data_IF_513841613714
#
_entry.id   IF_513841613714
#
_cell.length_a   1.000
_cell.length_b   1.000
_cell.length_c   1.000
_cell.angle_alpha   90.00
_cell.angle_beta   90.00
_cell.angle_gamma   90.00
#
_symmetry.space_group_name_H-M   'P 1'
#
loop_
_entity.id
_entity.type
_entity.pdbx_description
1 polymer ?
#
# COMPACT_ATOMS: atom_id res chain seq x y z
N UNK A 1 -11.55 -13.73 -9.06
CA UNK A 1 -10.92 -14.69 -8.24
C UNK A 1 -11.80 -15.04 -6.91
N UNK A 2 -11.38 -14.18 -5.90
CA UNK A 2 -11.74 -14.55 -4.43
C UNK A 2 -13.04 -14.30 -4.20
N UNK A 3 -13.85 -14.21 -4.58
CA UNK A 3 -15.58 -13.70 -4.30
C UNK A 3 -15.90 -15.54 -5.65
N UNK A 4 -14.94 -15.81 -6.11
CA UNK A 4 -15.37 -17.46 -7.30
C UNK A 4 -15.09 -18.29 -6.33
N UNK A 5 -13.71 -18.34 -5.91
CA UNK A 5 -13.48 -19.31 -4.83
C UNK A 5 -13.62 -19.53 -3.59
N UNK A 6 -14.16 -18.08 -3.06
CA UNK A 6 -14.68 -18.17 -1.57
C UNK A 6 -16.13 -18.33 -1.46
N UNK A 7 -16.43 -18.91 0.10
CA UNK A 7 -17.95 -18.62 0.54
C UNK A 7 -18.34 -17.76 0.22
N UNK A 8 -19.55 -17.51 -0.91
CA UNK A 8 -19.69 -15.99 -1.01
C UNK A 8 -20.62 -15.16 0.26
N UNK A 9 -21.52 -16.37 1.46
CA UNK A 9 -21.74 -15.27 2.52
C UNK A 9 -20.45 -15.14 3.53
N UNK A 10 -19.15 -15.78 3.54
CA UNK A 10 -18.63 -15.35 4.70
C UNK A 10 -17.95 -13.76 3.71
N UNK A 11 -17.60 -14.16 2.56
CA UNK A 11 -16.91 -13.07 1.44
C UNK A 11 -17.82 -11.89 1.58
N UNK A 12 -19.16 -11.85 1.69
CA UNK A 12 -19.87 -10.88 1.61
C UNK A 12 -20.53 -9.85 2.97
N UNK A 13 -20.18 -10.61 4.64
CA UNK A 13 -19.85 -10.69 5.94
C UNK A 13 -18.64 -9.65 6.00
N UNK A 14 -17.27 -10.15 5.09
CA UNK A 14 -16.42 -10.05 5.38
C UNK A 14 -16.27 -8.20 4.91
N UNK A 15 -16.87 -7.85 3.81
CA UNK A 15 -17.15 -6.48 3.09
C UNK A 15 -18.00 -5.86 4.34
N UNK A 16 -18.91 -6.32 4.93
CA UNK A 16 -19.94 -5.45 5.97
C UNK A 16 -18.69 -5.19 7.30
N UNK A 17 -18.26 -6.19 7.28
CA UNK A 17 -17.20 -5.74 8.90
C UNK A 17 -16.08 -4.78 8.33
N UNK A 18 -15.48 -4.95 7.28
CA UNK A 18 -14.33 -3.97 6.93
C UNK A 18 -15.21 -2.92 6.59
N UNK A 19 -16.08 -2.64 5.96
CA UNK A 19 -17.37 -1.22 6.20
C UNK A 19 -17.42 -0.41 7.24
N UNK A 20 -17.54 -1.61 8.29
CA UNK A 20 -18.14 -1.11 9.90
C UNK A 20 -16.39 -0.40 10.49
N UNK A 21 -15.37 -1.29 10.11
CA UNK A 21 -13.94 -0.88 10.52
C UNK A 21 -13.62 0.31 9.82
N UNK A 22 -13.81 0.73 8.96
CA UNK A 22 -13.89 1.73 8.25
C UNK A 22 -14.39 3.21 8.77
N UNK A 23 -15.16 3.36 9.66
CA UNK A 23 -15.94 4.39 10.06
C UNK A 23 -14.47 4.64 11.42
N UNK A 24 -13.91 3.88 12.12
CA UNK A 24 -12.99 4.45 13.15
C UNK A 24 -12.54 6.00 12.63
N UNK A 25 -11.59 6.48 11.56
CA UNK A 25 -11.52 7.53 10.85
C UNK A 25 -12.40 8.52 11.32
N UNK A 26 -13.59 8.32 10.60
CA UNK A 26 -14.56 9.16 10.83
C UNK A 26 -14.94 9.79 12.77
N UNK A 27 -14.81 7.87 13.51
CA UNK A 27 -15.33 8.55 15.21
C UNK A 27 -14.01 9.44 15.72
N UNK A 28 -12.83 8.95 15.44
CA UNK A 28 -11.83 9.70 15.78
C UNK A 28 -11.87 11.31 15.57
N UNK A 29 -12.27 11.55 13.95
CA UNK A 29 -12.42 13.05 13.43
C UNK A 29 -13.53 13.71 14.50
N UNK A 30 -14.63 13.08 14.35
CA UNK A 30 -15.86 13.40 15.64
C UNK A 30 -15.53 13.64 17.44
N UNK A 31 -14.64 12.37 18.09
CA UNK A 31 -14.03 12.64 18.85
C UNK A 31 -13.22 14.40 18.94
N UNK A 32 -12.16 14.24 17.91
CA UNK A 32 -11.30 15.89 18.03
C UNK A 32 -12.37 16.70 17.99
N UNK A 33 -13.19 16.79 16.94
CA UNK A 33 -14.33 17.78 16.76
C UNK A 33 -14.93 18.41 17.81
N UNK A 34 -15.85 17.11 18.95
CA UNK A 34 -16.85 17.62 19.88
C UNK A 34 -16.04 17.52 21.18
N UNK A 35 -14.89 17.31 21.13
CA UNK A 35 -14.01 18.03 22.71
C UNK A 35 -13.04 18.81 22.34
N UNK A 36 -12.52 19.16 21.35
CA UNK A 36 -12.03 20.65 20.55
C UNK A 36 -13.60 21.82 21.11
N UNK A 37 -14.66 21.41 20.74
CA UNK A 37 -16.15 22.70 20.90
C UNK A 37 -16.46 22.61 22.23
N UNK A 38 -16.08 21.55 23.20
CA UNK A 38 -16.18 21.55 24.89
C UNK A 38 -15.39 22.41 25.15
N UNK A 39 -14.25 22.00 25.15
CA UNK A 39 -13.25 22.78 25.68
C UNK A 39 -13.29 23.83 25.17
N UNK A 40 -13.63 24.76 24.01
CA UNK A 40 -13.68 25.86 23.60
C UNK A 40 -15.22 26.74 24.53
N UNK A 41 -16.02 26.03 24.59
CA UNK A 41 -17.36 26.26 25.25
C UNK A 41 -17.39 26.34 26.29
N UNK A 42 -16.27 25.50 27.02
CA UNK A 42 -16.21 25.24 28.43
C UNK A 42 -17.51 24.50 29.16
N UNK A 43 -18.09 23.65 27.96
CA UNK A 43 -19.22 22.71 28.74
C UNK A 43 -18.65 21.45 28.41
N UNK A 44 -18.36 21.09 30.03
CA UNK A 44 -18.27 19.79 30.71
C UNK A 44 -19.59 18.81 30.64
N UNK A 45 -20.51 19.19 30.79
CA UNK A 45 -21.64 18.56 31.86
C UNK A 45 -21.79 17.58 30.97
N UNK A 46 -21.85 17.03 29.94
CA UNK A 46 -21.88 15.95 28.83
C UNK A 46 -20.77 15.24 28.13
N UNK A 47 -19.42 15.75 28.86
CA UNK A 47 -18.23 14.84 28.76
C UNK A 47 -18.43 13.45 29.10
N UNK A 48 -18.92 13.14 30.34
CA UNK A 48 -19.09 11.50 30.51
C UNK A 48 -19.97 10.51 29.27
N UNK A 49 -21.09 11.09 29.18
CA UNK A 49 -22.23 10.65 28.37
C UNK A 49 -21.34 10.32 26.84
N UNK A 50 -20.51 11.57 26.56
CA UNK A 50 -20.03 11.50 24.81
C UNK A 50 -18.72 10.59 25.07
N UNK A 51 -18.05 10.28 26.18
CA UNK A 51 -17.02 9.41 25.97
C UNK A 51 -17.05 8.03 26.56
N UNK A 52 -18.10 7.46 26.98
CA UNK A 52 -18.94 6.42 26.77
C UNK A 52 -19.16 5.99 25.72
N UNK A 53 -20.10 6.59 24.98
CA UNK A 53 -20.86 6.39 23.39
C UNK A 53 -19.59 6.09 22.74
N UNK A 54 -18.32 6.89 23.04
CA UNK A 54 -17.39 6.80 21.91
C UNK A 54 -16.17 5.96 22.43
N UNK A 55 -16.35 5.20 23.38
CA UNK A 55 -15.54 3.55 23.83
C UNK A 55 -16.25 2.88 23.54
N UNK A 56 -17.63 3.09 23.30
CA UNK A 56 -18.42 1.73 22.81
C UNK A 56 -18.42 1.89 21.33
N UNK A 57 -18.26 3.22 20.28
CA UNK A 57 -18.30 3.02 19.11
C UNK A 57 -16.80 2.41 18.59
N UNK A 58 -15.81 2.98 19.29
CA UNK A 58 -14.82 2.00 18.98
C UNK A 58 -14.43 0.90 19.38
N UNK A 59 -15.48 0.16 20.40
CA UNK A 59 -14.89 -1.41 20.99
C UNK A 59 -15.88 -2.11 19.33
N UNK A 60 -16.75 -1.33 18.96
CA UNK A 60 -17.36 -2.06 17.91
C UNK A 60 -16.32 -2.34 16.69
N UNK A 61 -15.87 -0.63 16.38
CA UNK A 61 -14.77 -0.79 15.50
C UNK A 61 -14.23 -2.11 15.62
N UNK A 62 -13.05 -1.98 16.55
CA UNK A 62 -12.15 -2.89 16.93
C UNK A 62 -12.98 -4.56 16.83
N UNK A 63 -14.12 -4.92 17.29
CA UNK A 63 -14.48 -5.65 16.99
C UNK A 63 -14.79 -6.30 15.67
N UNK A 64 -15.31 -5.34 14.64
CA UNK A 64 -15.24 -5.36 13.32
C UNK A 64 -14.11 -5.70 12.73
N UNK A 65 -13.20 -4.86 13.08
CA UNK A 65 -11.75 -5.28 12.28
C UNK A 65 -11.18 -6.36 12.59
N UNK A 66 -11.09 -7.12 13.55
CA UNK A 66 -10.54 -8.16 14.41
C UNK A 66 -11.60 -9.49 13.91
N UNK A 67 -13.17 -9.38 13.29
CA UNK A 67 -14.01 -10.37 12.21
C UNK A 67 -13.70 -10.20 11.02
N UNK A 68 -13.67 -8.87 10.34
CA UNK A 68 -12.98 -8.97 9.51
C UNK A 68 -11.33 -9.48 8.33
N UNK A 69 -10.42 -9.32 9.61
CA UNK A 69 -9.63 -10.22 9.35
C UNK A 69 -9.45 -11.59 9.66
N UNK A 70 -10.43 -12.51 10.34
CA UNK A 70 -10.48 -13.91 10.30
C UNK A 70 -10.97 -13.75 8.97
N UNK A 71 -12.05 -13.11 8.54
CA UNK A 71 -13.16 -13.32 7.62
C UNK A 71 -11.93 -13.13 6.00
N UNK A 72 -10.88 -11.98 5.85
CA UNK A 72 -10.47 -12.32 5.19
C UNK A 72 -9.49 -12.99 5.09
N UNK A 73 -8.90 -13.73 6.30
CA UNK A 73 -7.47 -14.74 5.51
C UNK A 73 -8.31 -16.32 5.49
N UNK A 74 -9.75 -16.31 6.43
CA UNK A 74 -10.54 -17.59 5.99
C UNK A 74 -10.41 -17.39 4.06
N UNK A 75 -11.01 -16.45 3.67
CA UNK A 75 -11.32 -16.46 2.22
C UNK A 75 -10.12 -16.28 1.78
N UNK A 76 -8.96 -16.13 1.82
CA UNK A 76 -7.53 -15.97 0.72
C UNK A 76 -7.17 -18.00 1.68
N UNK A 77 -6.98 -18.49 2.26
CA UNK A 77 -6.66 -19.61 2.92
C UNK A 77 -7.87 -20.53 1.78
N UNK A 78 -9.27 -20.54 2.02
CA UNK A 78 -10.32 -21.09 1.01
C UNK A 78 -9.78 -20.95 -0.51
N UNK A 79 -9.16 -19.90 -1.06
CA UNK A 79 -9.44 -19.41 -2.22
C UNK A 79 -8.12 -20.57 -2.56
N UNK A 80 -6.77 -20.10 -1.67
CA UNK A 80 -5.44 -20.84 -2.12
C UNK A 80 -5.77 -22.04 -2.05
N UNK A 81 -6.25 -22.78 -1.28
CA UNK A 81 -6.46 -24.15 -1.21
C UNK A 81 -7.21 -24.97 -2.16
N UNK A 82 -8.00 -24.18 -2.59
CA UNK A 82 -9.00 -24.26 -3.83
C UNK A 82 -8.02 -24.48 -5.09
N UNK A 83 -7.77 -23.48 -5.30
CA UNK A 83 -6.52 -23.13 -6.42
C UNK A 83 -5.70 -24.44 -6.51
N UNK A 84 -5.03 -24.60 -5.65
CA UNK A 84 -3.66 -25.11 -5.57
C UNK A 84 -4.03 -26.97 -5.62
N UNK A 85 -5.39 -27.05 -4.82
CA UNK A 85 -5.85 -28.30 -5.16
C UNK A 85 -5.64 -29.18 -7.19
N UNK A 86 -6.69 -27.80 -7.12
CA UNK A 86 -7.09 -27.99 -8.83
C UNK A 86 -5.99 -28.27 -9.84
N UNK A 87 -5.10 -26.78 -9.66
CA UNK A 87 -3.81 -26.77 -10.07
C UNK A 87 -2.83 -28.28 -10.18
N UNK A 88 -2.68 -28.64 -9.08
CA UNK A 88 -2.03 -29.76 -8.60
C UNK A 88 -2.53 -30.93 -9.14
N UNK A 89 -4.08 -31.18 -9.64
CA UNK A 89 -4.29 -32.26 -10.11
C UNK A 89 -4.03 -32.85 -11.57
N UNK A 90 -4.38 -31.26 -12.09
CA UNK A 90 -4.38 -31.13 -13.82
C UNK A 90 -2.56 -31.03 -14.12
N UNK A 91 -1.87 -30.59 -13.01
CA UNK A 91 -0.45 -31.16 -12.82
C UNK A 91 0.24 -32.43 -13.28
N UNK A 92 -0.40 -33.36 -12.22
CA UNK A 92 -0.29 -34.62 -12.18
C UNK A 92 -0.80 -35.60 -13.29
N UNK A 93 -1.95 -34.94 -14.14
CA UNK A 93 -2.13 -35.64 -15.36
C UNK A 93 -1.41 -35.25 -16.46
N UNK A 94 -0.93 -34.18 -16.47
CA UNK A 94 -0.19 -33.36 -17.85
C UNK A 94 0.96 -34.44 -18.34
N UNK A 95 1.76 -35.23 -17.22
CA UNK A 95 3.10 -36.05 -17.18
C UNK A 95 4.26 -35.74 -17.86
N UNK A 96 4.13 -34.22 -17.85
CA UNK A 96 5.66 -33.50 -18.55
C UNK A 96 6.43 -33.03 -17.58
N UNK A 97 7.57 -33.46 -17.58
CA UNK A 97 8.99 -33.31 -17.40
C UNK A 97 9.51 -31.71 -17.10
N UNK A 98 8.56 -30.97 -16.96
CA UNK A 98 8.91 -29.48 -16.09
C UNK A 98 9.02 -29.33 -14.50
N UNK A 99 10.15 -29.94 -13.52
CA UNK A 99 9.99 -29.89 -12.46
C UNK A 99 9.92 -28.67 -11.18
N UNK A 100 10.91 -28.11 -12.37
CA UNK A 100 11.52 -26.78 -11.61
C UNK A 100 10.63 -25.81 -11.39
N UNK A 101 10.09 -25.01 -12.46
CA UNK A 101 8.85 -24.53 -13.12
C UNK A 101 7.63 -24.41 -12.44
N UNK A 102 7.19 -25.86 -12.24
CA UNK A 102 5.96 -25.91 -11.76
C UNK A 102 5.99 -26.07 -10.05
N UNK A 103 6.95 -26.62 -9.39
CA UNK A 103 7.26 -26.15 -8.48
C UNK A 103 7.36 -24.63 -7.81
N UNK A 104 8.24 -23.55 -8.25
CA UNK A 104 8.44 -22.54 -8.64
C UNK A 104 6.97 -21.51 -8.70
N UNK A 105 6.34 -22.15 -9.55
CA UNK A 105 4.79 -21.50 -9.63
C UNK A 105 3.84 -22.09 -8.67
N UNK A 106 3.77 -23.50 -8.14
CA UNK A 106 3.23 -23.90 -6.68
C UNK A 106 3.40 -23.19 -5.47
N UNK A 107 4.72 -22.16 -5.54
CA UNK A 107 5.37 -21.62 -4.35
C UNK A 107 5.23 -20.17 -4.31
N UNK A 108 6.17 -19.92 -5.19
CA UNK A 108 6.88 -18.44 -5.46
C UNK A 108 5.25 -17.25 -5.93
N UNK A 109 4.61 -17.98 -7.09
CA UNK A 109 4.03 -17.42 -7.97
C UNK A 109 2.30 -17.49 -6.96
N UNK A 110 2.32 -18.59 -6.31
CA UNK A 110 1.06 -18.51 -5.11
C UNK A 110 1.02 -17.67 -4.68
N UNK A 111 2.40 -17.41 -3.78
CA UNK A 111 2.69 -16.39 -2.94
C UNK A 111 2.81 -15.02 -3.47
N UNK A 112 3.19 -14.58 -4.47
CA UNK A 112 2.59 -13.52 -5.46
C UNK A 112 1.09 -13.52 -5.68
N UNK A 113 0.24 -13.73 -6.03
CA UNK A 113 -0.86 -14.27 -6.23
C UNK A 113 -1.20 -13.76 -4.68
N UNK A 114 -1.46 -14.23 -3.39
CA UNK A 114 -1.72 -13.98 -2.13
C UNK A 114 -1.40 -12.67 -2.08
N UNK A 115 -0.07 -12.07 -1.65
CA UNK A 115 0.08 -10.56 -1.73
C UNK A 115 -0.35 -9.68 -2.59
N UNK A 116 -0.28 -10.04 -3.77
CA UNK A 116 0.02 -8.37 -5.06
C UNK A 116 -1.95 -8.65 -6.00
N UNK A 117 -2.53 -9.90 -5.27
CA UNK A 117 -3.72 -9.92 -6.04
C UNK A 117 -4.85 -10.00 -5.15
N UNK A 118 -4.74 -11.25 -3.96
CA UNK A 118 -5.85 -11.29 -3.45
C UNK A 118 -6.01 -10.23 -2.17
N UNK A 119 -4.47 -9.83 -1.44
CA UNK A 119 -4.55 -8.90 -0.55
C UNK A 119 -5.11 -6.90 -1.24
N UNK A 120 -4.28 -7.25 -2.34
CA UNK A 120 -5.11 -5.72 -3.09
C UNK A 120 -5.89 -5.71 -3.61
N UNK A 121 -6.48 -6.64 -3.53
CA UNK A 121 -8.15 -6.40 -4.18
C UNK A 121 -9.07 -5.77 -3.09
N UNK A 122 -8.99 -7.14 -1.69
CA UNK A 122 -10.20 -6.15 -1.05
C UNK A 122 -9.42 -5.04 -0.10
N UNK A 123 -7.51 -4.51 -0.22
CA UNK A 123 -7.45 -3.30 -0.16
C UNK A 123 -8.18 -1.68 -0.78
N UNK A 124 -7.89 -2.54 -1.75
CA UNK A 124 -8.62 -1.76 -2.59
C UNK A 124 -10.30 -0.76 -2.63
N UNK A 125 -10.67 -2.16 -2.01
CA UNK A 125 -12.48 -2.15 -1.61
C UNK A 125 -12.40 -1.37 -0.04
N UNK A 126 -11.46 -1.72 0.45
CA UNK A 126 -11.50 -1.15 1.67
C UNK A 126 -10.94 0.49 1.96
N UNK A 127 -10.22 0.80 0.90
CA UNK A 127 -9.15 2.55 0.93
C UNK A 127 -10.42 3.07 -0.11
N UNK A 128 -11.19 2.31 -0.89
CA UNK A 128 -12.53 3.05 -1.58
C UNK A 128 -13.48 3.40 -0.61
N UNK A 129 -14.04 2.62 0.26
CA UNK A 129 -14.73 2.76 1.64
C UNK A 129 -14.18 4.03 2.64
N UNK A 130 -13.25 3.69 2.93
CA UNK A 130 -12.51 4.55 3.73
C UNK A 130 -12.46 5.83 2.93
N UNK A 131 -12.10 6.04 1.74
CA UNK A 131 -11.96 7.55 1.32
C UNK A 131 -13.36 8.26 1.42
N UNK A 132 -14.71 7.58 0.75
CA UNK A 132 -15.92 7.69 0.78
C UNK A 132 -16.22 8.20 1.42
N UNK A 133 -16.09 7.52 2.99
CA UNK A 133 -16.40 7.92 4.57
C UNK A 133 -15.97 8.89 5.13
N UNK A 134 -15.02 9.34 4.74
CA UNK A 134 -14.17 10.11 5.00
C UNK A 134 -14.79 11.42 4.25
N UNK A 135 -14.40 11.57 3.09
CA UNK A 135 -14.64 12.63 2.25
C UNK A 135 -16.37 13.25 2.26
N UNK A 136 -17.31 12.40 3.06
CA UNK A 136 -18.70 12.63 2.67
C UNK A 136 -18.92 13.48 4.14
N UNK A 137 -18.08 12.47 5.72
CA UNK A 137 -18.20 13.36 7.10
C UNK A 137 -17.92 14.52 6.33
N UNK A 138 -16.25 14.88 6.32
CA UNK A 138 -15.77 15.91 5.83
C UNK A 138 -16.49 17.34 5.17
N UNK A 139 -16.97 16.89 4.00
CA UNK A 139 -18.21 17.89 3.39
C UNK A 139 -19.59 18.26 4.11
N UNK A 140 -19.94 17.49 5.11
CA UNK A 140 -20.83 17.54 6.03
C UNK A 140 -20.51 18.45 6.81
N UNK A 141 -19.39 18.56 7.17
CA UNK A 141 -18.77 19.19 8.70
C UNK A 141 -18.57 20.96 8.08
N UNK A 142 -17.94 21.23 6.65
CA UNK A 142 -17.42 22.06 5.72
C UNK A 142 -17.14 21.72 4.63
N UNK A 143 -17.52 21.93 3.80
CA UNK A 143 -17.38 21.38 2.40
C UNK A 143 -16.29 22.63 1.52
N UNK A 144 -16.39 23.77 2.22
CA UNK A 144 -15.17 24.70 1.70
C UNK A 144 -13.58 24.49 2.05
N UNK A 145 -13.13 23.84 3.38
CA UNK A 145 -12.40 23.42 4.13
C UNK A 145 -11.79 22.50 3.20
N UNK A 146 -13.10 21.37 3.56
CA UNK A 146 -12.43 20.02 2.50
C UNK A 146 -11.93 20.16 1.55
N UNK A 147 -12.84 20.59 0.25
CA UNK A 147 -12.51 20.87 -0.82
C UNK A 147 -10.83 22.01 -0.87
N UNK A 148 -10.75 22.90 -0.07
CA UNK A 148 -8.90 23.45 0.12
C UNK A 148 -7.83 21.91 0.95
N UNK A 149 -8.35 21.53 1.44
CA UNK A 149 -7.68 20.88 2.05
C UNK A 149 -7.08 19.20 1.29
N UNK A 150 -8.52 18.66 0.34
CA UNK A 150 -8.42 17.81 -0.82
C UNK A 150 -7.62 18.55 -1.96
N UNK A 151 -8.19 19.30 -2.36
CA UNK A 151 -6.77 20.31 -3.40
C UNK A 151 -5.05 20.29 -2.85
N UNK A 152 -5.12 20.93 -1.59
CA UNK A 152 -4.04 20.92 -1.45
C UNK A 152 -3.37 19.60 -1.74
N UNK A 153 -3.92 18.07 -1.13
CA UNK A 153 -2.98 17.03 -0.63
C UNK A 153 -2.59 16.72 -1.93
N UNK A 154 -3.33 17.03 -3.69
CA UNK A 154 -2.76 16.71 -5.10
C UNK A 154 -1.63 16.98 -4.78
N UNK A 155 -1.06 18.63 -4.49
CA UNK A 155 0.44 19.06 -4.90
C UNK A 155 1.55 18.28 -4.77
N UNK A 156 1.79 17.44 -3.65
CA UNK A 156 2.68 16.50 -3.04
C UNK A 156 2.78 15.60 -4.59
N UNK A 157 1.62 14.93 -5.13
CA UNK A 157 1.70 14.39 -6.17
C UNK A 157 2.19 14.76 -7.47
N UNK A 158 1.92 15.99 -7.41
CA UNK A 158 2.35 16.76 -8.69
C UNK A 158 4.06 16.75 -9.12
N UNK A 159 4.36 17.49 -7.36
CA UNK A 159 5.95 17.50 -7.25
C UNK A 159 6.54 15.69 -7.08
N UNK A 160 6.36 15.15 -6.62
CA UNK A 160 6.41 13.77 -7.23
C UNK A 160 6.62 13.55 -8.43
N UNK A 161 5.50 13.53 -9.70
CA UNK A 161 6.05 13.63 -10.84
C UNK A 161 7.34 14.43 -11.51
N UNK A 162 7.77 15.35 -10.80
CA UNK A 162 8.47 16.12 -11.11
C UNK A 162 10.18 15.16 -11.43
N UNK A 163 10.11 14.83 -10.17
CA UNK A 163 11.36 13.68 -9.93
C UNK A 163 11.14 12.47 -10.04
N UNK A 164 10.60 11.90 -10.87
CA UNK A 164 9.97 10.93 -11.43
C UNK A 164 11.17 10.48 -12.40
N UNK A 165 11.50 11.14 -13.46
CA UNK A 165 12.58 11.23 -14.65
C UNK A 165 13.68 11.04 -14.05
N UNK A 166 14.05 11.84 -13.14
CA UNK A 166 15.75 11.58 -12.45
C UNK A 166 15.67 10.37 -11.42
N UNK A 167 14.91 10.07 -10.96
CA UNK A 167 14.97 8.70 -10.11
C UNK A 167 14.90 7.40 -11.18
N UNK A 168 14.52 7.76 -11.82
CA UNK A 168 14.68 6.63 -13.42
C UNK A 168 15.39 6.46 -13.62
N UNK A 169 16.78 7.74 -14.30
CA UNK A 169 17.66 7.26 -14.72
C UNK A 169 18.78 7.29 -13.40
N UNK A 170 18.86 7.28 -12.32
CA UNK A 170 19.25 6.72 -11.39
C UNK A 170 19.35 5.60 -11.33
N UNK A 171 18.32 4.76 -11.21
CA UNK A 171 17.50 3.89 -10.79
C UNK A 171 18.45 2.69 -11.79
N UNK A 172 18.54 3.00 -13.43
CA UNK A 172 19.06 2.67 -14.66
C UNK A 172 20.53 2.62 -14.77
N UNK A 173 21.42 3.69 -13.93
CA UNK A 173 22.48 3.70 -13.42
C UNK A 173 23.04 3.00 -12.50
N UNK A 174 22.18 2.82 -11.43
CA UNK A 174 22.22 1.78 -10.34
C UNK A 174 22.23 0.49 -11.10
N UNK A 175 21.24 -0.16 -11.32
CA UNK A 175 21.15 -1.32 -12.33
C UNK A 175 22.17 -2.03 -13.18
N UNK A 176 22.31 -0.62 -14.01
CA UNK A 176 23.65 -1.29 -14.89
C UNK A 176 24.73 -1.33 -14.46
N UNK A 177 25.18 -0.53 -12.58
CA UNK A 177 26.25 -1.13 -12.27
C UNK A 177 26.34 -2.25 -11.40
N UNK A 178 25.14 -2.54 -11.04
CA UNK A 178 24.41 -4.16 -10.55
C UNK A 178 25.15 -5.02 -11.46
N UNK A 179 24.68 -5.01 -12.23
CA UNK A 179 24.85 -6.08 -13.79
C UNK A 179 26.13 -6.12 -13.88
N UNK A 180 26.83 -5.11 -14.05
CA UNK A 180 28.36 -5.55 -14.22
C UNK A 180 29.24 -5.67 -12.83
N UNK A 181 28.91 -5.42 -11.67
CA UNK A 181 29.19 -6.05 -10.57
C UNK A 181 28.98 -7.68 -10.76
N UNK A 182 27.70 -8.59 -10.66
CA UNK A 182 27.10 -9.62 -10.66
C UNK A 182 27.91 -10.41 -11.95
N UNK A 183 28.21 -9.98 -12.77
CA UNK A 183 28.91 -10.35 -14.42
C UNK A 183 30.52 -10.75 -13.79
N UNK A 184 31.17 -9.26 -13.53
CA UNK A 184 32.40 -9.82 -13.08
C UNK A 184 32.82 -10.33 -11.78
N UNK A 185 31.71 -10.62 -10.51
CA UNK A 185 31.76 -11.66 -9.83
C UNK A 185 31.89 -13.10 -9.82
N UNK A 186 30.55 -13.10 -10.47
CA UNK A 186 30.33 -14.12 -11.49
C UNK A 186 31.75 -15.49 -12.12
N UNK A 187 32.21 -14.65 -13.35
CA UNK A 187 33.78 -14.95 -13.68
C UNK A 187 34.86 -14.35 -12.91
N UNK A 188 34.78 -14.00 -11.62
CA UNK A 188 35.98 -14.28 -10.65
C UNK A 188 35.61 -15.77 -9.85
N UNK A 189 34.50 -15.98 -9.64
CA UNK A 189 34.15 -17.38 -8.92
C UNK A 189 34.22 -18.21 -9.39
N UNK A 190 33.74 -17.94 -11.21
CA UNK A 190 34.30 -19.84 -12.32
C UNK A 190 35.61 -19.92 -12.44
N UNK A 191 36.39 -18.42 -12.25
CA UNK A 191 37.71 -18.37 -12.57
C UNK A 191 38.76 -18.79 -11.37
N UNK A 192 37.92 -19.40 -10.41
CA UNK A 192 39.08 -18.98 -9.36
C UNK A 192 40.41 -19.77 -9.20
N UNK A 193 39.99 -20.92 -9.78
CA UNK A 193 41.40 -22.10 -9.83
C UNK A 193 42.23 -21.50 -10.59
N UNK A 194 41.95 -21.08 -11.87
CA UNK A 194 42.89 -20.22 -12.51
C UNK A 194 43.65 -18.82 -11.95
N UNK A 195 42.64 -18.49 -11.21
CA UNK A 195 43.40 -17.39 -10.39
C UNK A 195 44.69 -17.50 -9.32
N UNK A 196 44.21 -18.73 -8.87
CA UNK A 196 44.83 -19.84 -7.87
C UNK A 196 46.84 -20.25 -8.88
N UNK A 197 46.51 -20.68 -9.69
CA UNK A 197 47.77 -20.67 -10.83
C UNK A 197 48.16 -19.98 -10.95
N UNK A 198 47.77 -18.95 -11.53
CA UNK A 198 48.53 -17.87 -11.77
C UNK A 198 49.26 -16.58 -11.16
N UNK A 199 48.57 -16.37 -9.51
CA UNK A 199 48.63 -15.77 -8.70
C UNK A 199 47.50 -14.54 -8.87
N UNK A 200 47.02 -14.72 -9.58
CA UNK A 200 46.24 -13.34 -9.66
C UNK A 200 45.28 -12.64 -8.73
N UNK A 201 44.93 -13.57 -7.55
CA UNK A 201 43.77 -13.08 -6.72
C UNK A 201 43.86 -11.83 -6.11
N UNK A 202 45.10 -11.08 -6.22
CA UNK A 202 45.33 -9.63 -5.53
C UNK A 202 44.73 -8.72 -6.78
N UNK A 203 45.14 -8.69 -8.22
CA UNK A 203 44.69 -7.97 -9.30
C UNK A 203 43.26 -8.13 -9.27
N UNK A 204 42.48 -9.19 -8.94
CA UNK A 204 41.51 -9.69 -9.16
C UNK A 204 40.19 -8.93 -8.18
N UNK A 205 40.79 -8.96 -6.90
CA UNK A 205 40.45 -8.35 -5.41
C UNK A 205 40.35 -6.95 -5.75
N UNK A 206 41.64 -5.95 -6.47
CA UNK A 206 41.34 -4.67 -6.84
C UNK A 206 40.95 -4.29 -7.70
N UNK A 207 40.55 -5.07 -8.92
CA UNK A 207 39.56 -4.85 -9.84
C UNK A 207 38.20 -4.79 -9.18
N UNK A 208 37.67 -5.96 -7.97
CA UNK A 208 36.41 -6.05 -7.62
C UNK A 208 35.67 -5.01 -7.22
N UNK A 209 37.09 -4.64 -6.30
CA UNK A 209 36.63 -3.13 -5.45
C UNK A 209 36.67 -1.73 -5.92
N UNK A 210 37.44 -2.11 -6.88
CA UNK A 210 36.80 -0.55 -8.58
C UNK A 210 35.25 -1.22 -8.56
N UNK A 211 34.78 -2.39 -9.20
CA UNK A 211 33.51 -2.41 -9.10
C UNK A 211 32.81 -2.13 -8.32
N UNK A 212 32.73 -2.64 -7.01
CA UNK A 212 32.04 -2.47 -5.84
C UNK A 212 31.58 -0.78 -5.41
N UNK A 213 33.28 0.14 -5.72
CA UNK A 213 32.99 1.26 -4.81
C UNK A 213 32.54 1.73 -6.46
N UNK A 214 32.34 1.51 -7.81
CA UNK A 214 31.16 2.35 -8.32
C UNK A 214 29.44 1.77 -8.34
N UNK A 215 29.42 0.23 -8.09
CA UNK A 215 27.91 -0.13 -7.53
C UNK A 215 27.60 0.52 -5.94
N UNK A 216 28.32 1.18 -5.13
CA UNK A 216 27.88 1.30 -3.81
C UNK A 216 27.55 3.38 -4.34
N UNK A 217 28.85 3.85 -5.24
CA UNK A 217 28.65 5.00 -5.25
C UNK A 217 26.91 5.33 -6.25
N UNK A 218 27.10 4.43 -7.09
CA UNK A 218 25.23 4.36 -8.01
C UNK A 218 24.11 4.59 -6.95
N UNK A 219 24.24 3.18 -6.22
CA UNK A 219 23.07 3.00 -5.17
C UNK A 219 22.84 4.55 -4.35
N UNK A 220 24.14 4.84 -3.86
CA UNK A 220 23.97 5.79 -2.72
C UNK A 220 23.41 7.31 -3.53
N UNK A 221 23.89 7.10 -4.70
CA UNK A 221 23.45 8.44 -5.42
C UNK A 221 21.97 8.31 -5.58
N UNK A 222 21.34 7.07 -6.21
CA UNK A 222 19.80 7.15 -5.82
C UNK A 222 19.46 7.01 -4.66
N UNK A 223 19.96 6.72 -3.79
CA UNK A 223 19.21 6.63 -1.96
C UNK A 223 19.01 8.07 -1.88
N UNK A 224 20.36 9.10 -2.32
CA UNK A 224 20.05 10.17 -1.86
C UNK A 224 19.20 11.12 -2.69
N UNK A 225 18.91 10.61 -3.95
CA UNK A 225 18.04 11.57 -4.71
C UNK A 225 16.08 11.12 -4.01
N UNK A 226 16.38 9.86 -3.87
CA UNK A 226 15.08 9.47 -3.26
C UNK A 226 14.67 10.26 -2.07
N UNK A 227 15.39 10.30 -0.89
CA UNK A 227 15.61 11.16 0.34
C UNK A 227 15.15 12.27 0.05
N UNK A 228 15.93 13.20 -1.15
CA UNK A 228 15.73 14.43 -1.28
C UNK A 228 14.48 14.77 -1.97
N UNK A 229 14.31 14.01 -2.68
CA UNK A 229 12.85 13.78 -3.18
C UNK A 229 12.01 13.85 -2.22
N UNK A 230 11.68 12.63 -1.02
CA UNK A 230 10.56 12.63 -0.37
C UNK A 230 10.57 13.79 0.62
N UNK A 231 12.34 14.30 1.10
CA UNK A 231 11.84 15.70 1.97
C UNK A 231 11.71 16.94 0.89
N UNK A 232 11.51 17.27 -0.38
CA UNK A 232 10.78 17.98 -0.69
C UNK A 232 9.13 18.04 -1.57
N UNK A 233 9.11 16.78 -1.15
CA UNK A 233 7.36 16.47 -1.00
C UNK A 233 6.85 16.93 0.41
N UNK A 234 7.60 16.46 1.21
CA UNK A 234 7.49 16.56 2.96
C UNK A 234 7.01 18.02 2.77
N UNK A 235 7.92 19.29 2.07
CA UNK A 235 8.06 20.14 2.60
C UNK A 235 6.80 21.08 2.22
N UNK A 236 6.90 20.91 0.56
CA UNK A 236 6.07 21.26 -0.23
C UNK A 236 4.64 21.22 0.53
N UNK A 237 4.31 19.50 1.34
CA UNK A 237 2.91 19.18 1.82
C UNK A 237 2.78 20.14 3.13
N UNK A 238 3.59 19.81 3.80
CA UNK A 238 3.58 20.80 5.27
C UNK A 238 2.96 22.25 4.97
N UNK A 239 3.57 22.76 3.79
CA UNK A 239 3.01 24.10 3.63
C UNK A 239 1.73 24.20 2.62
N UNK A 240 1.42 23.13 1.83
CA UNK A 240 0.69 23.51 0.95
C UNK A 240 -0.70 22.87 1.50
N UNK A 241 -0.43 21.34 1.81
CA UNK A 241 -1.63 20.45 2.33
C UNK A 241 -1.72 20.97 3.60
N UNK A 242 -0.98 21.55 4.16
CA UNK A 242 -1.34 21.61 6.19
C UNK A 242 -1.71 22.86 6.32
N UNK A 243 -0.29 23.87 6.07
CA UNK A 243 -0.15 25.13 6.54
C UNK A 243 -1.22 26.24 5.75
N UNK A 244 -1.18 26.18 4.65
CA UNK A 244 -2.31 27.17 3.74
C UNK A 244 -3.87 26.77 4.20
N UNK A 245 -4.34 25.30 3.72
CA UNK A 245 -5.81 25.30 4.57
C UNK A 245 -6.36 25.41 5.80
N UNK A 246 -4.92 25.05 6.44
CA UNK A 246 -5.36 25.35 8.30
C UNK A 246 -5.06 27.30 8.42
N UNK A 247 -4.36 28.00 7.95
CA UNK A 247 -4.73 29.05 7.67
C UNK A 247 -6.26 29.98 7.45
N UNK A 248 -5.97 28.95 6.17
CA UNK A 248 -7.76 29.43 5.66
C UNK A 248 -8.58 29.19 6.77
N UNK A 249 -8.58 27.94 7.83
CA UNK A 249 -9.67 27.65 8.07
C UNK A 249 -9.69 28.01 9.59
N UNK A 250 -8.38 28.80 10.11
CA UNK A 250 -8.49 29.81 11.14
C UNK A 250 -9.24 31.43 10.76
N UNK A 251 -9.37 31.90 9.91
CA UNK A 251 -9.66 32.87 9.66
C UNK A 251 -11.39 32.47 9.09
N UNK A 252 -11.63 31.88 9.09
CA UNK A 252 -13.30 31.49 8.85
C UNK A 252 -13.91 30.93 10.45
N UNK A 253 -13.11 30.35 10.94
CA UNK A 253 -13.69 30.32 12.41
C UNK A 253 -13.61 31.81 13.33
N UNK A 254 -12.49 32.71 12.91
CA UNK A 254 -12.96 34.26 13.65
C UNK A 254 -13.78 34.42 12.54
N UNK A 255 -14.20 34.11 11.38
CA UNK A 255 -15.48 34.64 10.75
C UNK A 255 -16.68 34.39 11.26
N UNK A 256 -16.48 33.27 12.09
CA UNK A 256 -17.34 32.40 12.80
C UNK A 256 -18.20 31.59 11.75
N UNK A 257 -17.76 31.34 10.58
CA UNK A 257 -18.17 30.36 9.75
C UNK A 257 -18.28 28.99 9.64
N UNK A 258 -17.35 28.63 10.55
CA UNK A 258 -16.81 27.12 11.32
C UNK A 258 -16.41 26.96 12.86
N UNK A 259 -16.10 25.65 13.40
CA UNK A 259 -16.20 25.73 14.66
C UNK A 259 -14.43 25.49 14.72
N UNK A 260 -13.77 25.91 15.99
CA UNK A 260 -12.44 25.11 15.86
C UNK A 260 -12.23 24.15 16.09
N UNK A 261 -13.57 23.09 16.53
CA UNK A 261 -13.09 21.76 16.61
C UNK A 261 -13.98 21.43 15.39
N UNK A 262 -14.60 21.70 14.29
CA UNK A 262 -14.71 21.46 12.90
C UNK A 262 -13.53 21.65 12.10
N UNK A 263 -12.82 22.36 12.05
CA UNK A 263 -11.49 22.70 11.43
C UNK A 263 -10.71 21.59 11.91
N UNK A 264 -10.56 21.39 13.21
CA UNK A 264 -9.31 20.05 13.93
C UNK A 264 -9.95 18.87 13.20
N UNK A 265 -11.10 18.72 12.92
CA UNK A 265 -11.77 17.21 12.82
C UNK A 265 -11.24 16.78 11.44
N UNK A 266 -11.53 18.15 10.26
CA UNK A 266 -11.24 18.07 8.73
C UNK A 266 -9.48 17.98 8.54
N UNK A 267 -8.78 18.18 9.54
CA UNK A 267 -7.47 18.44 9.59
C UNK A 267 -7.15 17.19 9.72
N UNK A 268 -7.70 16.36 11.14
CA UNK A 268 -7.70 14.56 11.63
C UNK A 268 -7.61 13.89 10.04
N UNK A 269 -8.58 14.16 9.15
CA UNK A 269 -8.95 13.64 8.00
C UNK A 269 -8.41 13.68 7.23
N UNK A 270 -7.63 14.67 6.65
CA UNK A 270 -6.63 14.95 5.26
C UNK A 270 -5.99 13.97 5.48
N UNK A 271 -5.29 13.31 5.94
CA UNK A 271 -4.48 12.08 5.63
C UNK A 271 -5.33 10.68 5.02
N UNK A 272 -6.50 11.06 5.39
CA UNK A 272 -7.77 9.66 4.97
C UNK A 272 -8.28 10.10 3.66
N UNK A 273 -7.90 11.64 2.66
CA UNK A 273 -7.70 11.71 1.47
C UNK A 273 -6.70 11.11 0.59
N UNK A 274 -5.75 11.48 1.05
CA UNK A 274 -4.69 11.50 -0.04
C UNK A 274 -4.18 9.91 0.29
N UNK A 275 -3.97 9.31 1.13
CA UNK A 275 -3.66 8.10 1.57
C UNK A 275 -4.04 6.85 1.05
N UNK A 276 -5.58 6.65 0.23
CA UNK A 276 -6.01 5.92 -0.20
C UNK A 276 -5.92 6.11 -1.37
N UNK A 277 -5.77 6.95 -2.03
CA UNK A 277 -5.75 7.49 -3.25
C UNK A 277 -4.24 6.58 -3.68
N UNK A 278 -3.14 7.05 -2.77
CA UNK A 278 -2.46 6.54 -3.26
C UNK A 278 -1.75 4.90 -2.79
N UNK A 279 -2.75 4.57 -2.27
CA UNK A 279 -2.93 2.64 -1.81
C UNK A 279 -3.58 1.95 -3.09
N UNK A 280 -4.22 2.97 -3.18
CA UNK A 280 -5.27 2.18 -4.15
C UNK A 280 -4.62 2.06 -5.58
N UNK A 281 -3.61 3.23 -5.64
CA UNK A 281 -2.57 3.25 -6.82
C UNK A 281 -1.50 2.30 -7.05
N UNK A 282 -0.59 2.01 -5.81
CA UNK A 282 0.25 0.89 -5.46
C UNK A 282 -0.71 -0.16 -5.73
N UNK A 283 -1.35 -0.84 -4.72
CA UNK A 283 -2.29 -1.91 -5.33
C UNK A 283 -3.14 -2.26 -6.61
N UNK A 284 -3.09 -1.31 -7.05
CA UNK A 284 -3.70 -1.46 -8.52
C UNK A 284 -1.83 -1.65 -9.78
N UNK A 285 -0.79 -1.37 -9.08
CA UNK A 285 0.35 -1.62 -9.73
C UNK A 285 0.63 -3.04 -8.98
N UNK A 286 0.81 -3.50 -8.34
CA UNK A 286 0.82 -4.95 -7.95
C UNK A 286 -0.18 -5.56 -8.37
N UNK A 287 -1.48 -5.54 -9.05
CA UNK A 287 -2.40 -6.11 -9.49
C UNK A 287 -1.91 -6.42 -10.89
N UNK A 288 -1.08 -5.63 -11.84
CA UNK A 288 -0.52 -5.93 -12.51
C UNK A 288 0.79 -6.68 -13.15
N UNK A 289 1.31 -6.43 -11.75
CA UNK A 289 2.36 -7.56 -11.87
C UNK A 289 2.05 -9.22 -11.65
N UNK A 290 0.56 -9.55 -11.33
CA UNK A 290 0.12 -10.66 -10.91
C UNK A 290 -0.24 -11.13 -12.31
N UNK A 291 -0.36 -10.65 -13.65
CA UNK A 291 -1.57 -11.04 -15.22
C UNK A 291 -1.28 -12.63 -15.83
N UNK A 292 0.19 -12.30 -15.91
CA UNK A 292 0.68 -13.81 -16.53
C UNK A 292 0.44 -14.68 -15.27
N UNK A 293 0.40 -14.78 -13.81
CA UNK A 293 0.50 -15.88 -13.31
C UNK A 293 -1.32 -15.92 -13.77
N UNK A 294 -2.09 -15.16 -13.30
CA UNK A 294 -3.46 -15.44 -13.27
C UNK A 294 -4.18 -16.05 -14.37
N UNK A 295 -2.88 -15.15 -15.81
CA UNK A 295 -3.55 -15.83 -17.14
C UNK A 295 -3.63 -18.08 -17.38
N UNK A 296 -2.19 -18.35 -16.32
CA UNK A 296 -2.01 -19.73 -16.39
C UNK A 296 -2.71 -20.03 -15.17
N UNK A 297 -3.09 -19.71 -13.86
CA UNK A 297 -4.12 -20.06 -13.22
C UNK A 297 -5.21 -20.77 -14.40
N UNK A 298 -5.84 -19.62 -15.19
CA UNK A 298 -7.31 -19.58 -15.53
C UNK A 298 -6.94 -20.63 -16.82
N UNK A 299 -5.55 -21.05 -17.36
CA UNK A 299 -5.38 -22.06 -18.67
C UNK A 299 -5.51 -23.60 -17.71
N UNK A 300 -5.28 -23.58 -16.91
CA UNK A 300 -5.02 -24.60 -15.52
C UNK A 300 -6.61 -25.64 -15.62
N UNK A 301 -7.52 -24.31 -15.35
CA UNK A 301 -8.94 -24.62 -14.47
C UNK A 301 -9.71 -24.81 -15.85
N UNK A 302 -9.55 -23.71 -16.99
CA UNK A 302 -10.43 -24.34 -17.85
C UNK A 302 -9.80 -25.85 -18.65
N UNK A 303 -8.76 -25.97 -18.47
CA UNK A 303 -8.33 -27.44 -18.92
C UNK A 303 -9.03 -28.61 -18.71
N UNK A 304 -9.05 -28.13 -17.35
CA UNK A 304 -10.04 -29.07 -15.83
C UNK A 304 -11.51 -29.55 -16.08
N UNK A 305 -12.03 -28.32 -16.46
CA UNK A 305 -13.20 -28.09 -16.92
C UNK A 305 -14.12 -28.72 -18.23
N UNK A 306 -12.78 -28.53 -19.29
CA UNK A 306 -13.45 -29.35 -20.32
C UNK A 306 -12.93 -30.85 -20.88
N UNK A 307 -12.71 -31.31 -19.30
CA UNK A 307 -12.33 -32.62 -19.57
C UNK A 307 -13.73 -33.49 -18.75
N UNK A 308 -14.67 -32.84 -17.89
CA UNK A 308 -15.42 -33.07 -16.68
C UNK A 308 -16.58 -33.35 -18.00
#
# INVERSE_FOLDING_TARGET
MLFKYSNKFRFVLMIIFGLIASFQNIIMANVVQTLTNIATNKNWDKIAQFLTIIIAALVVTLIASLVFNRLKTSAIKETNTYLRTHILGGMLEESKDENSDSLGFLTNDFKLLETNRFNAQIEIIMQIFSLVLALGYALAVNWLLTLLFLVGSFIPMIVSNVFQKPIQESSEKWTSANSKYVNQTKNFLAGVETLHLYDGQNQAGAKNKQTISKLEQALSNMNLLNLDTNSWINFVGNIVTFLMPFLFGIYLVVKGQTSLGALFAIVQLANSFINPILFILDDRSKLSTTKKIVEKVNDFLDKETDQE
#
